data_IF_593527643059
#
_entry.id   IF_593527643059
#
_cell.length_a   1.000
_cell.length_b   1.000
_cell.length_c   1.000
_cell.angle_alpha   90.00
_cell.angle_beta   90.00
_cell.angle_gamma   90.00
#
_symmetry.space_group_name_H-M   'P 1'
#
loop_
_entity.id
_entity.type
_entity.pdbx_description
1 polymer ?
#
# COMPACT_ATOMS: atom_id res chain seq x y z
N UNK A 1 8.51 13.52 -6.75
CA UNK A 1 8.40 12.44 -6.94
C UNK A 1 9.64 11.50 -7.33
N UNK A 2 9.52 9.88 -6.64
CA UNK A 2 10.70 9.18 -6.90
C UNK A 2 11.04 8.76 -8.54
N UNK A 3 11.55 8.38 -9.25
CA UNK A 3 12.13 7.54 -10.46
C UNK A 3 11.40 6.32 -10.75
N UNK A 4 10.54 6.18 -11.20
CA UNK A 4 9.65 4.86 -11.28
C UNK A 4 10.27 4.38 -13.00
N UNK A 5 10.83 4.93 -13.43
CA UNK A 5 10.64 4.34 -15.00
C UNK A 5 11.33 3.36 -15.10
N UNK A 6 12.23 2.85 -14.20
CA UNK A 6 12.80 1.51 -14.27
C UNK A 6 12.13 0.24 -14.95
N UNK A 7 11.31 0.15 -14.68
CA UNK A 7 9.83 -0.82 -15.51
C UNK A 7 9.86 -0.40 -17.12
N UNK A 8 10.58 0.74 -17.79
CA UNK A 8 10.62 0.32 -19.02
C UNK A 8 11.91 0.07 -19.57
N UNK A 9 13.26 0.12 -19.17
CA UNK A 9 14.05 -0.46 -19.27
C UNK A 9 14.35 -2.30 -19.64
N UNK A 10 13.87 -2.85 -19.29
CA UNK A 10 13.37 -4.27 -19.20
C UNK A 10 14.47 -4.97 -18.36
N UNK A 11 14.49 -6.09 -18.16
CA UNK A 11 15.15 -7.32 -16.59
C UNK A 11 14.09 -6.95 -15.50
N UNK A 12 15.05 -8.06 -14.45
CA UNK A 12 14.17 -7.87 -13.20
C UNK A 12 14.13 -7.38 -12.32
N UNK A 13 13.40 -6.98 -11.12
CA UNK A 13 12.84 -5.74 -10.70
C UNK A 13 12.08 -6.50 -9.13
N UNK A 14 12.99 -6.05 -8.12
CA UNK A 14 12.43 -6.54 -6.84
C UNK A 14 12.04 -5.66 -6.00
N UNK A 15 10.62 -5.99 -5.61
CA UNK A 15 9.82 -5.17 -4.76
C UNK A 15 9.91 -5.77 -3.34
N UNK A 16 10.52 -5.08 -2.38
CA UNK A 16 10.56 -5.59 -1.25
C UNK A 16 8.68 -4.69 -0.48
N UNK A 17 8.77 -5.65 0.47
CA UNK A 17 7.20 -5.54 1.14
C UNK A 17 7.61 -5.00 2.82
N UNK A 18 6.78 -4.04 2.84
CA UNK A 18 6.65 -3.43 4.21
C UNK A 18 5.78 -3.88 4.85
N UNK A 19 5.24 -5.21 5.01
CA UNK A 19 4.25 -5.51 6.42
C UNK A 19 3.87 -5.13 7.51
N UNK A 20 3.25 -4.44 7.35
CA UNK A 20 2.56 -3.48 8.79
C UNK A 20 2.36 -4.61 10.15
N UNK A 21 2.64 -4.61 10.92
CA UNK A 21 1.50 -5.35 11.79
C UNK A 21 -0.10 -5.18 12.02
N UNK A 22 -0.44 -5.91 12.58
CA UNK A 22 -1.92 -5.37 12.81
C UNK A 22 -2.50 -3.85 13.18
N UNK A 23 -3.24 -3.70 12.68
CA UNK A 23 -3.29 -2.05 12.59
C UNK A 23 -4.98 -1.70 13.56
N UNK A 24 -4.81 -0.74 14.48
CA UNK A 24 -5.84 -0.11 15.42
C UNK A 24 -7.39 -0.26 14.42
N UNK A 25 -8.16 -1.19 15.25
CA UNK A 25 -9.74 -1.53 14.60
C UNK A 25 -9.61 -3.03 14.03
N UNK A 26 -8.44 -3.87 14.42
CA UNK A 26 -8.23 -5.21 13.96
C UNK A 26 -8.20 -6.42 15.22
N UNK A 27 -8.09 -7.69 15.01
CA UNK A 27 -8.57 -8.52 15.60
C UNK A 27 -7.12 -8.39 16.73
N UNK A 28 -6.09 -8.24 15.78
CA UNK A 28 -4.22 -8.74 16.60
C UNK A 28 -3.70 -7.10 17.20
N UNK A 29 -4.57 -5.99 16.83
CA UNK A 29 -4.11 -5.06 17.16
C UNK A 29 -3.34 -5.22 18.92
N UNK A 30 -2.03 -4.38 18.82
CA UNK A 30 -1.72 -5.10 20.26
C UNK A 30 -1.51 -3.41 21.37
N UNK A 31 -2.49 -2.34 20.42
CA UNK A 31 -2.44 -1.17 21.23
C UNK A 31 -1.19 -0.51 20.86
N UNK A 32 -0.27 -0.45 20.25
CA UNK A 32 0.82 0.50 20.71
C UNK A 32 1.15 0.57 18.99
N UNK A 33 0.20 1.89 18.07
CA UNK A 33 0.57 2.47 17.11
C UNK A 33 2.13 2.84 16.36
N UNK A 34 2.72 3.35 17.70
CA UNK A 34 4.26 3.77 17.67
C UNK A 34 5.14 3.08 17.75
N UNK A 35 4.91 1.62 18.21
CA UNK A 35 5.86 0.37 18.02
C UNK A 35 5.52 0.07 16.34
N UNK A 36 4.50 0.03 15.90
CA UNK A 36 3.79 -0.40 14.75
C UNK A 36 5.16 0.55 13.55
N UNK A 37 4.55 1.78 13.43
CA UNK A 37 5.48 2.48 12.71
C UNK A 37 7.01 2.24 13.00
N UNK A 38 7.30 2.65 14.08
CA UNK A 38 9.18 2.50 14.09
C UNK A 38 9.50 0.93 13.36
N UNK A 39 8.64 -0.23 13.41
CA UNK A 39 8.97 -1.60 12.71
C UNK A 39 8.62 -1.37 11.81
N UNK A 40 7.75 -0.45 10.91
CA UNK A 40 7.77 -0.22 9.87
C UNK A 40 9.05 0.31 8.44
N UNK A 41 9.32 1.64 9.48
CA UNK A 41 10.41 2.29 9.07
C UNK A 41 11.55 1.21 9.14
N UNK A 42 11.95 0.49 10.19
CA UNK A 42 13.05 -0.45 10.79
C UNK A 42 13.06 -1.14 8.96
N UNK A 43 12.21 -1.61 8.65
CA UNK A 43 12.04 -2.89 7.38
C UNK A 43 12.25 -2.08 6.20
N UNK A 44 11.70 -0.85 6.42
CA UNK A 44 11.73 -0.06 4.56
C UNK A 44 13.13 -0.18 4.68
N UNK A 45 13.66 0.80 5.45
CA UNK A 45 15.36 1.11 5.45
C UNK A 45 16.12 -0.28 5.45
N UNK A 46 15.92 -1.04 6.03
CA UNK A 46 16.54 -2.37 5.70
C UNK A 46 16.07 -2.85 4.36
N UNK A 47 15.35 -2.69 3.51
CA UNK A 47 15.09 -2.99 2.13
C UNK A 47 15.61 -2.10 0.79
N UNK A 48 15.81 -1.11 1.73
CA UNK A 48 16.70 -0.11 0.66
C UNK A 48 17.61 -0.05 0.75
N UNK A 49 18.79 -0.37 1.89
CA UNK A 49 20.04 -1.22 2.15
C UNK A 49 20.72 -2.32 1.18
N UNK A 50 19.20 -2.85 1.25
CA UNK A 50 19.38 -4.76 0.48
C UNK A 50 19.66 -3.87 -1.18
N UNK A 51 19.13 -3.31 -1.81
CA UNK A 51 18.91 -2.69 -2.77
C UNK A 51 17.90 -2.74 -3.63
N UNK A 52 17.12 -3.19 -3.25
CA UNK A 52 15.17 -3.24 -3.72
C UNK A 52 14.78 -1.91 -4.68
N UNK A 53 14.50 -2.06 -5.75
CA UNK A 53 14.05 -1.36 -6.98
C UNK A 53 12.74 -0.32 -6.22
N UNK A 54 12.13 -0.79 -5.55
CA UNK A 54 11.13 -0.15 -5.05
C UNK A 54 10.28 -1.14 -3.86
N UNK A 55 9.39 -0.78 -2.71
CA UNK A 55 8.66 -0.93 -1.48
C UNK A 55 7.16 -0.96 -1.89
N UNK A 56 5.99 -1.59 -1.20
CA UNK A 56 5.29 -1.30 -0.82
C UNK A 56 4.87 -1.69 0.24
N UNK A 57 4.47 -0.54 1.20
CA UNK A 57 3.70 -0.67 2.52
C UNK A 57 2.04 -1.28 2.45
N UNK A 58 1.36 -2.74 2.99
CA UNK A 58 0.80 -3.21 2.97
C UNK A 58 0.36 -3.61 4.34
N UNK A 59 -1.12 -3.65 4.91
CA UNK A 59 -1.17 -3.36 6.16
C UNK A 59 -1.46 -5.47 6.47
N UNK A 60 -0.74 -6.00 6.25
CA UNK A 60 -1.01 -7.86 5.91
C UNK A 60 -1.16 -8.02 7.56
N UNK A 61 -0.66 -7.43 8.49
CA UNK A 61 -0.94 -7.97 9.94
C UNK A 61 -2.76 -7.53 9.99
N UNK A 62 -3.46 -7.39 8.96
CA UNK A 62 -4.64 -7.50 9.53
C UNK A 62 -5.77 -8.45 9.56
N UNK A 63 -5.01 -9.79 9.48
CA UNK A 63 -6.20 -10.92 9.33
C UNK A 63 -6.97 -11.03 10.35
N UNK A 64 -7.74 -11.29 9.85
CA UNK A 64 -8.49 -11.97 8.67
C UNK A 64 -9.00 -10.68 8.03
N UNK A 65 -8.96 -10.23 6.75
CA UNK A 65 -8.64 -9.31 6.00
C UNK A 65 -10.63 -8.84 5.53
N UNK A 66 -10.99 -7.91 5.57
CA UNK A 66 -12.12 -7.42 4.61
C UNK A 66 -12.23 -7.43 3.16
N UNK A 67 -12.56 -7.09 2.50
CA UNK A 67 -11.95 -6.37 1.17
C UNK A 67 -12.25 -4.81 0.97
N UNK A 68 -12.43 -4.27 2.09
CA UNK A 68 -12.19 -2.80 2.15
C UNK A 68 -11.62 -3.06 3.96
N UNK A 69 -10.75 -1.34 3.69
CA UNK A 69 -10.34 -1.68 5.07
C UNK A 69 -11.52 -0.35 5.90
N UNK A 70 -11.57 -0.85 7.09
CA UNK A 70 -12.11 0.14 8.08
C UNK A 70 -11.64 1.85 8.09
N UNK A 71 -12.35 2.80 8.67
CA UNK A 71 -11.71 3.99 9.27
C UNK A 71 -10.33 3.94 9.83
N UNK A 72 -10.28 3.29 10.90
CA UNK A 72 -9.07 2.98 11.85
C UNK A 72 -7.84 2.79 10.94
N UNK A 73 -8.04 1.48 10.22
CA UNK A 73 -7.05 0.85 9.46
C UNK A 73 -6.52 2.13 8.39
N UNK A 74 -7.14 2.92 7.64
CA UNK A 74 -6.88 3.54 6.23
C UNK A 74 -6.55 4.93 7.73
N UNK A 75 -6.62 5.45 8.86
CA UNK A 75 -5.94 6.50 9.25
C UNK A 75 -4.86 5.39 9.65
N UNK A 76 -4.46 4.64 10.51
CA UNK A 76 -3.27 3.99 10.33
C UNK A 76 -2.31 3.77 9.54
N UNK A 77 -2.52 3.20 8.62
CA UNK A 77 -2.01 3.11 7.00
C UNK A 77 -1.73 3.92 6.43
N UNK A 78 -2.11 5.09 6.50
CA UNK A 78 -1.95 6.59 5.95
C UNK A 78 -0.64 6.95 7.14
N UNK A 79 -0.97 6.72 8.52
CA UNK A 79 0.17 7.35 8.98
C UNK A 79 1.40 6.79 9.07
N UNK A 80 1.62 4.98 8.81
CA UNK A 80 2.74 4.41 8.31
C UNK A 80 3.18 4.83 7.23
N UNK A 81 2.49 5.02 5.95
CA UNK A 81 3.38 5.44 4.95
C UNK A 81 3.49 6.37 4.97
N UNK A 82 3.40 7.42 5.32
CA UNK A 82 3.87 8.96 5.70
C UNK A 82 5.26 8.74 6.31
N UNK A 83 5.27 8.19 7.25
CA UNK A 83 6.64 8.32 8.26
C UNK A 83 7.60 6.95 7.44
N UNK A 84 7.33 6.05 6.48
CA UNK A 84 8.31 5.20 5.73
C UNK A 84 8.96 6.52 4.50
N UNK A 85 7.86 6.99 3.94
CA UNK A 85 8.11 7.78 2.75
C UNK A 85 9.09 8.84 3.07
N UNK A 86 8.78 9.16 4.47
CA UNK A 86 10.09 10.06 4.84
C UNK A 86 10.88 9.82 5.23
N UNK A 87 11.51 8.63 5.32
CA UNK A 87 13.06 7.40 5.67
C UNK A 87 13.38 6.92 4.12
N UNK A 88 12.86 6.93 3.11
CA UNK A 88 13.36 6.08 2.24
C UNK A 88 13.19 7.30 0.96
N UNK A 89 14.27 6.35 0.06
CA UNK A 89 14.42 7.58 -1.30
C UNK A 89 14.22 6.62 -2.51
N UNK A 90 14.03 5.20 -2.59
CA UNK A 90 13.47 4.21 -3.47
C UNK A 90 11.83 4.75 -4.00
N UNK A 91 11.35 4.41 -4.46
CA UNK A 91 9.85 4.29 -4.97
C UNK A 91 8.73 3.58 -4.19
N UNK A 92 7.91 4.40 -3.90
CA UNK A 92 7.01 3.58 -2.73
C UNK A 92 5.73 3.58 -3.25
N UNK A 93 4.89 2.20 -3.04
CA UNK A 93 3.72 1.56 -3.50
C UNK A 93 3.09 1.48 -2.15
N UNK A 94 1.77 1.74 -2.25
CA UNK A 94 0.49 1.62 -1.21
C UNK A 94 -0.19 0.38 -1.69
N UNK A 95 -0.39 -0.23 -0.92
CA UNK A 95 -1.78 -2.31 -0.72
C UNK A 95 -2.20 -1.88 0.54
N UNK A 96 -3.90 -1.51 0.17
CA UNK A 96 -4.87 -2.10 0.91
C UNK A 96 -5.45 -2.88 1.10
N UNK A 97 -4.85 -3.90 1.96
CA UNK A 97 -5.58 -5.48 0.97
C UNK A 97 -6.70 -5.65 2.26
N UNK A 98 -7.73 -6.25 1.48
CA UNK A 98 -7.41 -7.30 0.40
C UNK A 98 -7.33 -6.03 -0.79
N UNK A 99 -8.31 -5.33 -1.20
CA UNK A 99 -8.92 -4.93 -2.19
C UNK A 99 -9.31 -3.30 -2.26
N UNK A 100 -9.33 -2.72 -1.26
CA UNK A 100 -9.47 -1.28 -1.24
C UNK A 100 -8.67 -0.56 -2.40
N UNK A 101 -9.17 -0.40 -3.07
CA UNK A 101 -8.38 0.72 -4.50
C UNK A 101 -8.99 2.12 -3.96
N UNK A 102 -9.75 2.31 -2.79
CA UNK A 102 -10.60 4.05 -2.76
C UNK A 102 -9.27 3.97 -1.52
N UNK A 103 -8.87 3.48 -0.31
CA UNK A 103 -8.00 3.54 0.58
C UNK A 103 -7.09 4.04 -0.06
N UNK A 104 -5.96 2.68 -0.65
CA UNK A 104 -5.25 3.01 -1.45
C UNK A 104 -4.34 3.85 -2.56
N UNK A 105 -5.71 4.64 -3.46
CA UNK A 105 -5.14 5.91 -3.84
C UNK A 105 -5.52 7.04 -3.18
N UNK A 106 -6.21 6.98 -2.53
CA UNK A 106 -6.28 8.38 -1.10
C UNK A 106 -5.06 8.20 -0.40
N UNK A 107 -4.62 7.23 0.06
CA UNK A 107 -3.44 7.08 0.76
C UNK A 107 -1.83 7.80 -0.03
N UNK A 108 -1.78 6.89 -1.17
CA UNK A 108 -0.87 7.16 -2.06
C UNK A 108 -0.66 8.47 -2.42
N UNK A 109 -2.10 9.18 -2.80
CA UNK A 109 -2.13 10.90 -3.29
C UNK A 109 -1.75 11.91 -1.92
N UNK A 110 -2.07 11.09 -0.61
CA UNK A 110 -1.56 11.77 0.41
C UNK A 110 -0.35 12.24 0.85
N UNK A 111 0.49 10.92 0.94
CA UNK A 111 1.63 10.38 1.25
C UNK A 111 2.98 10.70 0.41
N UNK A 112 2.33 11.27 -1.02
CA UNK A 112 3.24 11.14 -2.17
C UNK A 112 3.87 10.45 -3.01
N UNK A 113 3.12 9.04 -2.26
CA UNK A 113 3.50 7.03 -2.81
C UNK A 113 3.29 7.53 -4.54
N UNK A 114 4.04 6.97 -5.30
CA UNK A 114 4.48 6.62 -6.57
C UNK A 114 3.88 5.64 -7.11
N UNK A 115 3.24 4.65 -6.75
CA UNK A 115 2.06 3.55 -7.42
C UNK A 115 1.47 3.15 -6.40
N UNK A 116 0.67 2.20 -6.47
CA UNK A 116 -0.90 1.36 -5.92
C UNK A 116 -0.34 0.09 -6.09
N UNK A 117 -0.80 -1.16 -5.53
CA UNK A 117 -1.06 -2.51 -5.80
C UNK A 117 -2.77 -2.69 -5.76
N UNK A 118 -2.98 -3.03 -6.52
CA UNK A 118 -4.98 -3.04 -6.75
C UNK A 118 -4.78 -4.97 -7.19
N UNK A 119 -4.74 -5.72 -6.19
CA UNK A 119 -4.70 -7.14 -6.45
C UNK A 119 -5.79 -7.85 -7.79
N UNK A 120 -7.49 -7.54 -7.24
CA UNK A 120 -8.34 -7.94 -8.33
C UNK A 120 -8.82 -6.55 -9.17
N UNK A 121 -8.33 -5.97 -10.29
CA UNK A 121 -8.02 -4.88 -11.08
C UNK A 121 -9.52 -5.28 -11.93
N UNK A 122 -9.62 -6.31 -12.93
CA UNK A 122 -9.80 -6.55 -14.08
C UNK A 122 -11.17 -8.08 -13.87
N UNK A 123 -10.62 -8.68 -13.26
CA UNK A 123 -11.32 -10.43 -12.88
C UNK A 123 -12.13 -10.13 -11.42
N UNK A 124 -12.82 -11.20 -11.40
CA UNK A 124 -13.88 -11.34 -10.57
C UNK A 124 -12.83 -12.62 -9.84
N UNK A 125 -12.61 -12.85 -8.26
CA UNK A 125 -11.45 -13.68 -7.61
C UNK A 125 -12.28 -14.10 -6.20
N UNK A 126 -12.52 -15.31 -5.74
CA UNK A 126 -13.42 -15.73 -4.89
C UNK A 126 -12.42 -16.01 -3.96
N UNK A 127 -12.50 -15.22 -2.64
CA UNK A 127 -11.73 -15.76 -1.50
C UNK A 127 -11.75 -15.55 0.19
N UNK A 128 -10.90 -15.66 1.29
CA UNK A 128 -11.88 -16.28 2.62
C UNK A 128 -12.84 -15.06 2.66
N UNK A 129 -12.72 -13.82 2.40
CA UNK A 129 -13.70 -12.73 2.86
C UNK A 129 -15.43 -12.83 2.19
N UNK A 130 -15.12 -13.35 0.92
CA UNK A 130 -15.87 -13.34 -0.38
C UNK A 130 -15.63 -13.41 -1.67
N UNK A 131 -16.61 -12.64 -2.21
CA UNK A 131 -16.17 -12.64 -3.83
C UNK A 131 -15.77 -10.58 -4.07
N UNK A 132 -14.64 -10.90 -4.84
CA UNK A 132 -14.41 -9.44 -5.44
C UNK A 132 -14.09 -9.25 -6.24
N UNK A 133 -15.02 -8.10 -7.03
CA UNK A 133 -15.65 -7.73 -8.35
C UNK A 133 -14.52 -6.72 -8.86
N UNK A 134 -14.25 -6.98 -10.04
CA UNK A 134 -13.35 -6.07 -10.62
C UNK A 134 -13.71 -4.08 -10.28
N UNK A 135 -13.04 -3.32 -9.96
CA UNK A 135 -12.57 -2.40 -9.77
C UNK A 135 -12.27 -1.38 -11.07
N UNK A 136 -11.59 -1.40 -12.18
CA UNK A 136 -10.96 -0.92 -12.86
C UNK A 136 -11.59 0.51 -13.46
N UNK A 137 -12.46 0.19 -13.71
CA UNK A 137 -13.46 1.32 -13.74
C UNK A 137 -13.71 2.72 -12.65
N UNK A 138 -13.97 2.12 -11.72
CA UNK A 138 -14.07 3.14 -10.42
C UNK A 138 -12.30 3.86 -10.21
N UNK A 139 -11.71 2.92 -10.17
CA UNK A 139 -10.43 3.22 -9.80
C UNK A 139 -9.85 3.78 -10.54
N UNK A 140 -10.00 3.89 -11.85
CA UNK A 140 -9.68 5.11 -13.19
C UNK A 140 -10.57 6.52 -12.92
N UNK A 141 -11.69 6.44 -12.44
CA UNK A 141 -11.85 7.52 -12.38
C UNK A 141 -11.73 8.26 -11.12
N UNK A 142 -11.03 7.18 -10.20
CA UNK A 142 -11.31 7.48 -8.29
C UNK A 142 -10.28 8.44 -8.82
N UNK A 143 -8.97 8.04 -9.32
CA UNK A 143 -7.85 8.19 -9.47
C UNK A 143 -7.42 10.02 -10.17
N UNK A 144 -8.32 10.08 -11.49
CA UNK A 144 -8.37 11.74 -12.13
C UNK A 144 -8.58 12.47 -11.18
N UNK A 145 -10.30 12.36 -10.27
CA UNK A 145 -10.72 12.68 -9.21
C UNK A 145 -9.70 13.58 -8.19
N UNK A 146 -8.88 12.80 -7.97
CA UNK A 146 -7.72 13.12 -6.99
C UNK A 146 -6.79 13.70 -7.05
N UNK A 147 -6.53 14.00 -8.78
CA UNK A 147 -5.38 14.53 -9.24
C UNK A 147 -4.32 13.62 -8.80
N UNK A 148 -4.62 12.23 -9.31
CA UNK A 148 -3.60 11.29 -8.84
C UNK A 148 -3.26 10.71 -9.59
N UNK A 149 -3.38 11.33 -11.36
CA UNK A 149 -2.37 10.41 -12.82
C UNK A 149 -0.93 10.15 -12.79
N UNK A 150 -0.45 11.11 -11.61
CA UNK A 150 0.98 10.48 -11.60
C UNK A 150 1.41 9.26 -10.48
N UNK A 151 0.43 8.80 -10.03
CA UNK A 151 0.41 7.48 -9.31
C UNK A 151 0.16 6.35 -10.14
N UNK A 152 1.03 5.14 -9.99
CA UNK A 152 0.54 4.05 -11.03
C UNK A 152 -0.28 3.07 -10.44
N UNK A 153 -1.10 2.24 -11.28
CA UNK A 153 -1.51 1.46 -10.62
C UNK A 153 -0.83 -0.17 -11.08
#
# INVERSE_FOLDING_TARGET
>A
MRDISFYKKGGKFIFGMVHCKALPGTAFFDGDMKKIMDLAVKDAITLEKAGVDAMIVENMGDDPFGEKLDTPQVAALAAVAAVVAENVKVPIGIDAAMNDYEAALSIAKAVGADFVRIPVFVDTVEFTGGIIQPCARKAMILRKNLGAENVKI
#
